data_IF_157937948980
#
_entry.id   IF_157937948980
#
_cell.length_a   1.000
_cell.length_b   1.000
_cell.length_c   1.000
_cell.angle_alpha   90.00
_cell.angle_beta   90.00
_cell.angle_gamma   90.00
#
_symmetry.space_group_name_H-M   'P 1'
#
loop_
_entity.id
_entity.type
_entity.pdbx_description
1 polymer ?
#
# COMPACT_ATOMS: atom_id res chain seq x y z
N UNK A 1 -14.69 -22.09 -6.29
CA UNK A 1 -15.09 -20.67 -7.57
C UNK A 1 -13.63 -19.90 -7.83
N UNK A 2 -13.16 -19.11 -6.21
CA UNK A 2 -12.09 -18.09 -6.90
C UNK A 2 -10.51 -18.80 -6.35
N UNK A 3 -10.40 -20.02 -6.75
CA UNK A 3 -8.95 -20.44 -6.94
C UNK A 3 -8.95 -20.65 -8.52
N UNK A 4 -9.77 -21.20 -9.09
CA UNK A 4 -9.80 -21.77 -10.33
C UNK A 4 -9.77 -20.04 -11.15
N UNK A 5 -10.63 -19.38 -11.00
CA UNK A 5 -10.47 -17.90 -11.19
C UNK A 5 -8.80 -16.79 -10.88
N UNK A 6 -8.39 -17.29 -9.92
CA UNK A 6 -6.68 -17.21 -9.72
C UNK A 6 -5.73 -17.68 -10.54
N UNK A 7 -5.96 -19.08 -10.95
CA UNK A 7 -5.36 -19.59 -11.59
C UNK A 7 -4.92 -19.35 -12.90
N UNK A 8 -6.24 -19.33 -13.50
CA UNK A 8 -6.74 -18.46 -15.25
C UNK A 8 -6.02 -17.17 -15.04
N UNK A 9 -6.26 -16.19 -14.40
CA UNK A 9 -5.75 -14.82 -14.48
C UNK A 9 -3.96 -15.20 -14.31
N UNK A 10 -3.69 -16.10 -13.52
CA UNK A 10 -2.65 -16.18 -13.28
C UNK A 10 -1.53 -16.99 -14.60
N UNK A 11 -2.09 -17.51 -15.15
CA UNK A 11 -2.11 -18.53 -17.01
C UNK A 11 -2.11 -16.97 -17.80
N UNK A 12 -2.98 -16.25 -17.50
CA UNK A 12 -2.87 -15.28 -18.48
C UNK A 12 -1.69 -14.12 -18.29
N UNK A 13 -1.91 -13.87 -17.41
CA UNK A 13 -0.20 -13.50 -16.33
C UNK A 13 1.11 -13.55 -16.90
N UNK A 14 1.05 -14.90 -17.09
CA UNK A 14 2.59 -15.93 -17.35
C UNK A 14 2.32 -15.48 -18.96
N UNK A 15 1.32 -15.64 -19.86
CA UNK A 15 1.45 -15.33 -21.45
C UNK A 15 2.00 -14.29 -21.45
N UNK A 16 1.29 -13.33 -21.19
CA UNK A 16 1.64 -11.78 -21.04
C UNK A 16 2.65 -11.33 -20.96
N UNK A 17 3.12 -11.62 -19.71
CA UNK A 17 4.49 -11.51 -19.66
C UNK A 17 5.82 -12.05 -20.71
N UNK A 18 5.19 -13.20 -20.96
CA UNK A 18 6.69 -14.04 -21.74
C UNK A 18 6.39 -13.37 -23.39
N UNK A 19 4.93 -12.78 -23.98
CA UNK A 19 4.94 -12.00 -24.81
C UNK A 19 5.71 -10.80 -24.66
N UNK A 20 5.23 -10.22 -23.77
CA UNK A 20 5.95 -8.74 -23.70
C UNK A 20 7.49 -9.74 -23.45
N UNK A 21 8.13 -10.02 -23.01
CA UNK A 21 9.83 -10.14 -23.13
C UNK A 21 10.26 -10.61 -24.34
N UNK A 22 9.23 -12.51 -24.63
CA UNK A 22 10.31 -13.19 -25.72
C UNK A 22 9.72 -12.42 -27.38
N UNK A 23 8.57 -11.46 -27.35
CA UNK A 23 7.82 -11.37 -28.57
C UNK A 23 7.98 -10.33 -29.10
N UNK A 24 8.03 -9.38 -28.41
CA UNK A 24 7.81 -7.54 -28.78
C UNK A 24 9.48 -7.09 -29.07
N UNK A 25 10.08 -7.42 -30.12
CA UNK A 25 11.27 -6.86 -30.29
C UNK A 25 11.60 -5.51 -30.75
N UNK A 26 10.33 -4.75 -30.90
CA UNK A 26 9.94 -3.39 -31.16
C UNK A 26 10.97 -2.52 -30.02
N UNK A 27 11.28 -2.72 -28.59
CA UNK A 27 11.12 -2.46 -27.87
C UNK A 27 13.18 -3.00 -26.94
N UNK A 28 13.50 -2.36 -26.50
CA UNK A 28 14.84 -2.36 -26.18
C UNK A 28 14.63 -3.00 -25.04
N UNK A 29 15.64 -4.44 -24.68
CA UNK A 29 15.69 -4.95 -23.54
C UNK A 29 14.85 -4.76 -22.12
N UNK A 30 15.65 -3.50 -21.45
CA UNK A 30 15.10 -2.85 -20.42
C UNK A 30 13.90 -2.63 -20.33
N UNK A 31 13.28 -2.00 -21.11
CA UNK A 31 11.80 -1.28 -21.71
C UNK A 31 10.93 -2.66 -21.12
N UNK A 32 11.56 -3.65 -21.58
CA UNK A 32 10.39 -5.05 -21.87
C UNK A 32 10.70 -5.29 -20.20
N UNK A 33 11.61 -5.63 -19.98
CA UNK A 33 11.97 -6.09 -18.64
C UNK A 33 11.56 -4.98 -17.54
N UNK A 34 11.59 -3.58 -17.53
CA UNK A 34 10.32 -2.63 -16.63
C UNK A 34 8.68 -2.86 -16.93
N UNK A 35 8.36 -3.58 -18.11
CA UNK A 35 7.51 -3.36 -18.25
C UNK A 35 6.95 -5.32 -17.89
N UNK A 36 7.51 -6.18 -17.94
CA UNK A 36 7.63 -7.27 -16.85
C UNK A 36 7.50 -7.24 -15.55
N UNK A 37 8.11 -6.51 -14.95
CA UNK A 37 8.51 -6.42 -13.69
C UNK A 37 7.20 -5.52 -13.14
N UNK A 38 6.77 -4.38 -14.02
CA UNK A 38 5.30 -3.71 -13.91
C UNK A 38 4.05 -4.49 -13.64
N UNK A 39 3.74 -5.44 -14.68
CA UNK A 39 2.66 -6.26 -14.99
C UNK A 39 2.38 -7.15 -13.48
N UNK A 40 3.93 -7.87 -13.35
CA UNK A 40 4.04 -8.96 -12.39
C UNK A 40 3.51 -7.80 -10.76
N UNK A 41 4.01 -7.10 -10.70
CA UNK A 41 3.60 -6.09 -9.40
C UNK A 41 2.03 -5.38 -9.62
N UNK A 42 1.51 -5.43 -10.72
CA UNK A 42 0.04 -5.41 -10.75
C UNK A 42 -0.20 -6.67 -10.33
N UNK A 43 -0.09 -7.67 -10.61
CA UNK A 43 -0.25 -9.00 -10.36
C UNK A 43 -0.67 -9.25 -9.12
N UNK A 44 0.58 -8.84 -8.66
CA UNK A 44 0.62 -8.98 -6.47
C UNK A 44 -0.44 -8.46 -5.70
N UNK A 45 -0.34 -7.07 -6.25
CA UNK A 45 -1.51 -6.29 -5.60
C UNK A 45 -2.55 -6.37 -5.92
N UNK A 46 -3.47 -7.10 -7.45
CA UNK A 46 -4.40 -7.81 -7.47
C UNK A 46 -5.27 -8.78 -6.94
N UNK A 47 -3.97 -9.56 -6.97
CA UNK A 47 -4.87 -10.95 -6.47
C UNK A 47 -3.92 -11.65 -4.88
N UNK A 48 -2.96 -10.81 -4.43
CA UNK A 48 -2.97 -11.34 -3.27
C UNK A 48 -2.78 -9.80 -2.13
N UNK A 49 -3.17 -8.95 -2.55
CA UNK A 49 -3.50 -7.62 -2.06
C UNK A 49 -2.73 -7.01 -1.31
N UNK A 50 -1.31 -7.47 -1.71
CA UNK A 50 0.00 -6.69 -1.29
C UNK A 50 0.28 -5.39 -1.63
N UNK A 51 -0.31 -4.40 -0.49
CA UNK A 51 -0.53 -3.10 -1.18
C UNK A 51 1.18 -2.33 -0.99
N UNK A 52 2.69 -3.26 -0.54
CA UNK A 52 4.23 -3.24 -0.38
C UNK A 52 4.70 -2.85 -1.91
N UNK A 53 3.89 -3.23 -3.01
CA UNK A 53 4.14 -3.77 -4.09
C UNK A 53 3.60 -2.47 -5.38
N UNK A 54 3.26 -1.61 -4.87
CA UNK A 54 2.19 -0.59 -5.43
C UNK A 54 4.16 0.10 -5.38
N UNK A 55 4.63 0.72 -4.58
CA UNK A 55 5.99 1.76 -5.04
C UNK A 55 6.68 0.60 -6.50
N UNK A 56 6.45 -0.54 -6.63
CA UNK A 56 7.63 -0.74 -7.89
C UNK A 56 6.82 -0.72 -8.91
N UNK A 57 5.26 -0.61 -9.17
CA UNK A 57 4.33 -0.34 -9.55
C UNK A 57 4.66 1.33 -10.22
N UNK A 58 4.78 2.08 -9.04
CA UNK A 58 5.08 3.60 -9.40
C UNK A 58 6.46 4.09 -9.84
N UNK A 59 7.30 3.34 -9.27
CA UNK A 59 8.88 3.06 -9.96
C UNK A 59 8.82 2.96 -11.58
N UNK A 60 8.59 1.41 -11.64
CA UNK A 60 8.74 1.08 -12.92
C UNK A 60 7.59 2.20 -13.84
N UNK A 61 6.41 2.62 -13.64
CA UNK A 61 5.69 3.46 -14.07
C UNK A 61 6.05 4.58 -14.48
N UNK A 62 6.85 5.36 -13.98
CA UNK A 62 7.40 6.55 -14.07
C UNK A 62 8.91 6.01 -14.77
N UNK A 63 9.61 5.00 -14.73
CA UNK A 63 10.47 4.87 -15.31
C UNK A 63 9.74 4.67 -17.13
N UNK A 64 8.95 4.10 -17.15
CA UNK A 64 8.28 4.01 -18.74
C UNK A 64 7.92 5.49 -19.18
N UNK A 65 7.47 5.94 -18.51
CA UNK A 65 6.13 7.51 -19.25
C UNK A 65 8.00 8.46 -18.92
N UNK A 66 9.01 8.21 -18.17
CA UNK A 66 10.13 9.04 -18.54
C UNK A 66 10.84 8.32 -19.74
N UNK A 67 11.12 7.26 -20.14
CA UNK A 67 12.00 7.16 -21.55
C UNK A 67 10.74 7.09 -22.73
N UNK A 68 9.29 7.11 -22.31
CA UNK A 68 8.60 7.26 -23.59
C UNK A 68 9.02 8.24 -24.40
N UNK A 69 8.91 8.23 -26.32
CA UNK A 69 9.07 9.60 -26.83
C UNK A 69 7.80 10.27 -27.05
N UNK A 70 6.85 10.39 -26.11
CA UNK A 70 5.46 11.05 -26.05
C UNK A 70 5.60 12.80 -25.62
N UNK A 71 5.14 13.71 -25.83
CA UNK A 71 5.09 14.95 -25.88
C UNK A 71 5.71 15.33 -24.27
N UNK A 72 6.01 16.29 -23.92
CA UNK A 72 6.08 16.40 -22.42
C UNK A 72 5.01 17.15 -21.66
N UNK A 73 3.91 17.45 -22.16
CA UNK A 73 2.47 17.83 -21.06
C UNK A 73 2.13 15.91 -21.10
N UNK A 74 2.13 15.36 -21.97
CA UNK A 74 1.70 13.72 -22.14
C UNK A 74 2.07 13.82 -20.87
N UNK A 75 3.49 13.33 -21.20
CA UNK A 75 3.92 12.78 -19.85
C UNK A 75 3.80 13.58 -18.41
N UNK A 76 3.33 14.71 -18.14
CA UNK A 76 3.32 15.34 -17.07
C UNK A 76 1.71 14.52 -16.72
N UNK A 77 0.98 15.22 -17.73
CA UNK A 77 -0.53 14.29 -17.50
C UNK A 77 -0.50 12.62 -16.99
N UNK A 78 0.55 11.95 -17.33
CA UNK A 78 0.50 10.50 -17.20
C UNK A 78 1.20 10.57 -15.88
N UNK A 79 2.10 10.63 -15.60
CA UNK A 79 2.78 11.20 -14.39
C UNK A 79 1.80 10.97 -12.94
N UNK A 80 0.78 12.56 -13.50
CA UNK A 80 -0.33 12.65 -12.55
C UNK A 80 -1.13 11.92 -12.32
N UNK A 81 -1.55 11.08 -13.25
CA UNK A 81 -2.47 10.19 -13.28
C UNK A 81 -1.99 8.75 -12.42
N UNK A 82 -0.67 8.46 -12.88
CA UNK A 82 0.10 7.44 -11.66
C UNK A 82 0.20 8.21 -10.38
N UNK A 83 0.47 8.97 -9.88
CA UNK A 83 0.46 9.39 -8.83
C UNK A 83 -1.18 9.27 -8.28
N UNK A 84 -2.08 9.65 -8.59
CA UNK A 84 -3.38 9.80 -8.18
C UNK A 84 -3.95 8.28 -8.05
N UNK A 85 -3.43 7.55 -9.18
CA UNK A 85 -3.63 6.09 -9.17
C UNK A 85 -2.86 5.04 -8.05
N UNK A 86 -1.44 5.90 -7.44
CA UNK A 86 -1.22 5.15 -6.12
C UNK A 86 -1.35 5.50 -4.83
N UNK A 87 -2.32 7.16 -5.05
CA UNK A 87 -3.10 8.01 -3.39
C UNK A 87 -4.13 7.21 -3.62
N UNK A 88 -4.67 6.52 -4.35
CA UNK A 88 -6.42 6.09 -4.20
C UNK A 88 -5.87 5.27 -3.47
N UNK A 89 -5.20 4.06 -4.05
CA UNK A 89 -4.78 2.58 -3.36
C UNK A 89 -3.80 2.89 -2.08
N UNK A 90 -3.33 4.28 -1.81
CA UNK A 90 -2.54 4.08 -1.03
C UNK A 90 -2.67 4.72 0.64
N UNK A 91 -3.85 6.00 0.66
CA UNK A 91 -4.07 6.69 1.11
C UNK A 91 -5.27 5.92 1.74
N UNK A 92 -5.54 5.42 3.39
CA UNK A 92 -6.65 5.12 4.12
C UNK A 92 -8.03 5.55 4.09
N UNK A 93 -8.71 4.97 3.69
CA UNK A 93 -9.90 5.62 3.58
C UNK A 93 -10.85 5.28 5.04
N UNK A 94 -10.85 4.41 5.36
CA UNK A 94 -11.67 3.39 6.76
C UNK A 94 -10.90 3.91 7.93
N UNK A 95 -11.63 3.62 9.02
CA UNK A 95 -10.80 3.81 10.86
C UNK A 95 -9.80 2.84 10.69
N UNK A 96 -10.05 1.26 9.93
CA UNK A 96 -9.86 0.13 10.72
C UNK A 96 -8.45 0.48 9.84
N UNK A 97 -7.91 1.40 8.74
CA UNK A 97 -6.87 1.51 7.87
C UNK A 97 -5.42 1.99 9.50
N UNK A 98 -6.28 3.19 10.13
CA UNK A 98 -5.50 3.92 11.15
C UNK A 98 -5.40 2.47 12.11
N UNK A 99 -6.10 1.38 12.77
CA UNK A 99 -6.04 0.90 13.48
C UNK A 99 -5.32 -0.21 13.19
N UNK A 100 -4.98 -0.56 11.76
CA UNK A 100 -3.95 -1.74 11.66
C UNK A 100 -2.51 -0.96 11.90
N UNK A 101 -2.41 0.08 11.41
CA UNK A 101 -1.30 0.95 11.66
C UNK A 101 -0.95 1.29 13.16
N UNK A 102 -1.61 1.28 14.27
CA UNK A 102 -1.67 1.46 15.40
C UNK A 102 -0.90 0.19 15.91
N UNK A 103 -1.81 -0.99 15.51
CA UNK A 103 -1.46 -2.39 15.88
C UNK A 103 0.03 -2.55 15.80
N UNK A 104 0.51 -2.78 14.44
CA UNK A 104 1.41 -3.13 13.75
C UNK A 104 2.82 -1.87 14.11
N UNK A 105 2.50 -0.97 14.90
CA UNK A 105 3.70 -0.14 14.98
C UNK A 105 3.90 -0.04 16.91
N UNK A 106 2.75 0.13 17.18
CA UNK A 106 2.60 0.22 18.61
C UNK A 106 1.95 -0.97 19.43
N UNK A 107 2.10 -2.18 19.05
CA UNK A 107 1.38 -3.44 19.56
C UNK A 107 0.22 -3.28 20.19
N UNK A 108 -0.56 -2.41 19.52
CA UNK A 108 -1.88 -2.08 20.00
C UNK A 108 -2.81 -2.28 19.86
N UNK A 109 -3.88 -3.38 19.75
CA UNK A 109 -4.58 -4.12 19.02
C UNK A 109 -6.39 -3.67 19.69
N UNK A 110 -6.59 -2.70 18.70
CA UNK A 110 -8.11 -2.01 18.66
C UNK A 110 -9.12 -3.31 18.71
N UNK A 111 -10.34 -3.75 19.38
CA UNK A 111 -11.48 -4.23 19.15
C UNK A 111 -12.92 -2.88 19.20
N UNK A 112 -13.17 -2.41 18.64
CA UNK A 112 -14.26 -1.19 19.03
C UNK A 112 -14.37 -0.20 19.93
N UNK A 113 -14.62 -0.43 21.28
CA UNK A 113 -14.17 0.41 22.58
C UNK A 113 -12.73 -0.02 23.09
N UNK A 114 -12.51 -1.25 23.22
CA UNK A 114 -11.25 -1.27 23.71
C UNK A 114 -10.10 -1.66 23.04
N UNK A 115 -9.19 -1.48 23.70
CA UNK A 115 -7.49 -1.62 22.92
C UNK A 115 -6.80 -2.69 23.96
N UNK A 116 -6.33 -4.00 23.25
CA UNK A 116 -5.07 -4.75 24.15
C UNK A 116 -3.68 -4.27 23.65
N UNK A 117 -2.85 -4.10 24.57
CA UNK A 117 -1.31 -3.71 24.25
C UNK A 117 -0.50 -4.89 24.86
N UNK A 118 -0.03 -5.82 24.31
CA UNK A 118 1.02 -6.76 24.27
C UNK A 118 2.35 -6.62 24.23
N UNK A 119 3.00 -6.07 25.50
CA UNK A 119 4.10 -5.62 26.13
C UNK A 119 5.21 -6.83 26.50
N UNK A 120 5.99 -7.59 26.08
CA UNK A 120 7.51 -8.24 26.09
C UNK A 120 7.83 -7.70 28.01
N UNK A 121 7.74 -8.45 29.18
CA UNK A 121 8.56 -7.90 30.44
C UNK A 121 9.61 -8.74 29.90
N UNK A 122 10.96 -7.88 30.44
CA UNK A 122 12.39 -8.46 30.94
C UNK A 122 12.32 -9.84 31.18
N UNK A 123 11.57 -10.68 31.82
CA UNK A 123 11.50 -11.91 32.15
C UNK A 123 11.00 -13.20 31.01
N UNK A 124 11.00 -12.55 30.40
CA UNK A 124 10.81 -13.40 28.92
C UNK A 124 8.95 -13.70 29.09
N UNK A 125 8.10 -12.96 29.66
CA UNK A 125 6.69 -13.32 29.57
C UNK A 125 6.14 -12.38 28.97
N UNK A 126 4.88 -12.40 28.22
CA UNK A 126 3.92 -11.62 27.71
C UNK A 126 3.23 -11.20 29.02
N UNK A 127 3.03 -9.56 29.06
CA UNK A 127 1.77 -9.41 29.75
C UNK A 127 1.18 -8.54 28.81
N UNK A 128 -0.72 -8.54 29.50
CA UNK A 128 -1.48 -7.98 28.38
C UNK A 128 -2.14 -6.52 29.26
N UNK A 129 -2.14 -5.59 28.71
CA UNK A 129 -2.97 -4.30 29.35
C UNK A 129 -4.20 -4.23 28.32
N UNK A 130 -5.22 -4.17 28.94
CA UNK A 130 -6.51 -3.65 28.55
C UNK A 130 -6.72 -2.26 28.81
N UNK A 131 -6.40 -1.58 28.01
CA UNK A 131 -7.39 -0.35 27.64
C UNK A 131 -7.99 0.12 26.85
N UNK A 132 -8.91 1.32 27.77
CA UNK A 132 -10.07 2.15 27.16
C UNK A 132 -10.41 2.86 26.12
N UNK A 133 -10.82 2.69 25.03
CA UNK A 133 -10.78 4.24 24.07
C UNK A 133 -11.34 5.19 24.78
N UNK A 134 -10.65 6.34 24.75
CA UNK A 134 -11.35 7.60 25.38
C UNK A 134 -11.53 8.66 24.24
N UNK A 135 -10.96 8.34 23.43
CA UNK A 135 -10.89 9.05 22.04
C UNK A 135 -10.56 8.58 20.80
N UNK A 136 -11.57 8.84 19.77
CA UNK A 136 -11.44 7.81 18.59
C UNK A 136 -11.80 9.12 17.47
N UNK A 137 -10.89 9.42 16.61
CA UNK A 137 -10.83 10.25 15.23
C UNK A 137 -10.49 9.98 14.13
N UNK A 138 -10.72 9.54 13.00
CA UNK A 138 -10.29 9.52 11.66
C UNK A 138 -10.38 10.35 10.53
N UNK A 139 -9.83 11.09 10.30
CA UNK A 139 -9.92 12.05 8.77
C UNK A 139 -9.71 11.95 7.92
N UNK A 140 -10.07 11.11 6.73
CA UNK A 140 -9.37 10.91 5.21
C UNK A 140 -10.02 11.88 4.39
N UNK A 141 -8.85 12.23 3.44
CA UNK A 141 -8.91 13.18 2.13
C UNK A 141 -8.40 12.69 1.27
N UNK A 142 -8.03 12.98 0.02
CA UNK A 142 -7.13 12.27 -1.33
C UNK A 142 -5.95 12.28 -1.28
N UNK A 143 -5.18 12.92 -0.97
CA UNK A 143 -3.88 12.78 -0.57
C UNK A 143 -2.87 12.19 0.71
N UNK A 144 -4.07 12.45 1.82
CA UNK A 144 -3.08 12.57 3.12
C UNK A 144 -5.18 12.42 4.49
N UNK A 145 -4.46 10.97 5.32
CA UNK A 145 -5.25 11.34 6.80
C UNK A 145 -4.69 11.39 7.95
N UNK A 146 -5.34 11.99 8.60
CA UNK A 146 -5.30 11.70 10.42
C UNK A 146 -5.70 10.73 11.09
N UNK A 147 -5.36 9.95 11.85
CA UNK A 147 -6.10 8.95 12.98
C UNK A 147 -5.31 9.77 13.83
N UNK A 148 -6.03 9.42 15.13
CA UNK A 148 -5.78 10.11 16.55
C UNK A 148 -6.56 9.01 17.25
N UNK A 149 -5.99 8.27 18.06
CA UNK A 149 -6.41 7.25 19.16
C UNK A 149 -6.16 7.67 20.66
N UNK A 150 -6.59 8.02 21.19
CA UNK A 150 -6.44 8.54 22.74
C UNK A 150 -7.00 7.09 24.29
N UNK A 151 -6.04 6.79 24.43
CA UNK A 151 -6.46 5.92 26.05
C UNK A 151 -6.12 6.65 27.61
N UNK A 152 -6.43 5.96 28.78
CA UNK A 152 -5.74 6.35 29.54
C UNK A 152 -4.64 6.69 29.82
N UNK A 153 -3.72 6.07 28.80
CA UNK A 153 -2.20 5.90 29.50
C UNK A 153 -1.27 6.55 28.12
N UNK A 154 -1.70 6.88 27.01
CA UNK A 154 -1.29 7.02 25.89
C UNK A 154 -2.19 7.57 24.89
N UNK A 155 -1.82 8.66 23.82
CA UNK A 155 -3.01 9.43 22.95
C UNK A 155 -1.46 8.93 21.50
N UNK A 156 -2.05 8.76 20.90
CA UNK A 156 -1.24 8.01 19.65
C UNK A 156 -2.54 9.25 18.02
N UNK A 157 -1.21 10.28 17.61
CA UNK A 157 -1.91 10.56 16.08
C UNK A 157 -0.71 10.00 15.41
N UNK A 158 -1.36 9.87 14.39
CA UNK A 158 -0.11 10.11 13.05
C UNK A 158 -1.05 10.82 11.70
N UNK A 159 0.14 11.04 10.64
CA UNK A 159 -0.54 11.38 9.07
C UNK A 159 0.02 10.74 8.54
N UNK A 160 -0.86 9.93 7.49
CA UNK A 160 -0.71 9.70 6.68
C UNK A 160 -0.67 10.35 5.36
N UNK A 161 0.65 10.50 4.50
CA UNK A 161 0.95 11.30 2.93
C UNK A 161 1.50 10.41 2.41
N UNK A 162 0.17 10.21 1.49
CA UNK A 162 0.48 9.57 -0.31
C UNK A 162 0.80 7.73 -0.04
N UNK A 163 0.21 7.31 1.89
CA UNK A 163 0.44 6.52 1.87
C UNK A 163 1.13 6.11 3.08
N UNK A 164 2.12 6.53 3.31
CA UNK A 164 3.30 6.97 4.40
C UNK A 164 2.57 6.85 5.76
N UNK A 165 2.66 7.02 6.85
CA UNK A 165 1.96 7.52 8.05
C UNK A 165 3.52 7.58 9.08
N UNK A 166 3.26 8.84 9.10
CA UNK A 166 4.28 10.10 10.17
C UNK A 166 3.51 10.13 11.35
N UNK A 167 4.57 9.87 12.74
CA UNK A 167 3.85 10.09 13.65
C UNK A 167 4.18 11.97 14.09
N UNK A 168 2.67 11.38 14.92
CA UNK A 168 2.98 13.36 15.27
C UNK A 168 2.65 13.38 16.50
N UNK A 169 4.02 13.88 17.32
CA UNK A 169 3.92 14.33 18.84
C UNK A 169 2.86 15.51 19.42
#
# INVERSE_FOLDING_TARGET
MMILLKISFLIFVVVVCSATILINRSMDFLTRYVLFILILSFYFVWVFQITSVLWLILVCAIGLIVNSSVSRIKKMLLLLWVVLFVCFYRVPMLPSDFTNYVGDEYDLHCQSVECVQITQHESGHLQTTIEDITFEQFNSYFFWAVGEIRTEQQSIKAWNIAGFWFPVE
#
